data_IF_208017341513
#
_entry.id   IF_208017341513
#
_cell.length_a   1.000
_cell.length_b   1.000
_cell.length_c   1.000
_cell.angle_alpha   90.00
_cell.angle_beta   90.00
_cell.angle_gamma   90.00
#
_symmetry.space_group_name_H-M   'P 1'
#
loop_
_entity.id
_entity.type
_entity.pdbx_description
1 polymer ?
#
# COMPACT_ATOMS: atom_id res chain seq x y z
N UNK A 1 11.89 3.43 -2.40
CA UNK A 1 12.88 3.46 -2.21
C UNK A 1 13.11 3.31 -0.61
N UNK A 2 12.83 4.01 0.24
CA UNK A 2 12.85 4.93 1.62
C UNK A 2 12.46 3.46 2.32
N UNK A 3 11.18 3.13 1.82
CA UNK A 3 10.50 1.87 2.56
C UNK A 3 10.95 0.54 2.40
N UNK A 4 11.73 0.30 1.27
CA UNK A 4 12.93 -1.28 0.97
C UNK A 4 14.27 -0.79 1.99
N UNK A 5 14.55 0.22 1.98
CA UNK A 5 15.78 0.65 2.59
C UNK A 5 15.44 0.32 4.08
N UNK A 6 14.31 0.19 4.66
CA UNK A 6 13.77 0.18 6.21
C UNK A 6 13.34 -1.23 6.43
N UNK A 7 13.02 -1.99 5.13
CA UNK A 7 12.71 -3.58 5.49
C UNK A 7 11.43 -3.12 5.69
N UNK A 8 10.75 -2.02 5.39
CA UNK A 8 9.20 -2.34 5.51
C UNK A 8 8.13 -2.15 4.20
N UNK A 9 9.10 -2.90 3.22
CA UNK A 9 8.56 -3.19 1.89
C UNK A 9 7.34 -3.88 2.09
N UNK A 10 5.81 -4.12 1.65
CA UNK A 10 4.89 -5.30 1.57
C UNK A 10 5.84 -5.71 0.49
N UNK A 11 5.35 -7.11 0.70
CA UNK A 11 5.07 -8.54 -0.40
C UNK A 11 3.65 -7.93 -0.77
N UNK A 12 3.67 -7.98 -2.04
CA UNK A 12 2.76 -8.18 -2.57
C UNK A 12 2.03 -9.05 -3.29
N UNK A 13 3.13 -10.41 -3.46
CA UNK A 13 2.86 -11.62 -3.88
C UNK A 13 2.44 -13.17 -2.99
N UNK A 14 2.37 -12.85 -1.69
CA UNK A 14 2.11 -14.03 -0.84
C UNK A 14 1.51 -12.83 0.43
N UNK A 15 0.45 -13.47 1.19
CA UNK A 15 0.44 -13.17 2.59
C UNK A 15 1.32 -13.35 3.72
N UNK A 16 1.49 -12.30 4.55
CA UNK A 16 2.57 -12.45 5.14
C UNK A 16 2.47 -13.32 6.23
N UNK A 17 1.38 -13.56 6.57
CA UNK A 17 0.78 -14.08 7.92
C UNK A 17 0.83 -15.86 7.30
N UNK A 18 0.01 -16.07 6.54
CA UNK A 18 -0.48 -17.35 6.28
C UNK A 18 0.26 -18.14 4.39
N UNK A 19 1.13 -17.07 3.90
CA UNK A 19 2.10 -17.38 3.30
C UNK A 19 1.08 -17.95 1.71
N UNK A 20 -0.03 -17.93 2.10
CA UNK A 20 -0.77 -18.18 0.44
C UNK A 20 -0.56 -17.13 -0.62
N UNK A 21 -0.56 -17.30 -1.79
CA UNK A 21 0.03 -16.35 -2.87
C UNK A 21 -1.72 -15.66 -3.23
N UNK A 22 -1.13 -14.32 -2.97
CA UNK A 22 -2.69 -14.03 -3.39
C UNK A 22 -2.62 -13.82 -5.19
N UNK A 23 -4.51 -13.65 -5.61
CA UNK A 23 -4.77 -14.02 -6.96
C UNK A 23 -5.00 -12.63 -7.78
N UNK A 24 -4.47 -12.49 -8.89
CA UNK A 24 -4.61 -11.41 -9.09
C UNK A 24 -5.76 -9.98 -8.64
N UNK A 25 -7.26 -10.75 -8.79
CA UNK A 25 -7.87 -10.03 -8.88
C UNK A 25 -8.57 -9.46 -6.80
N UNK A 26 -7.59 -9.95 -6.37
CA UNK A 26 -8.00 -10.15 -5.03
C UNK A 26 -7.61 -8.90 -4.28
N UNK A 27 -8.68 -8.07 -3.17
CA UNK A 27 -8.34 -7.35 -2.43
C UNK A 27 -7.81 -7.29 -1.69
N UNK A 28 -6.49 -6.99 -1.23
CA UNK A 28 -5.89 -7.01 -0.07
C UNK A 28 -6.75 -6.55 1.12
N UNK A 29 -6.45 -7.18 2.66
CA UNK A 29 -6.60 -6.39 3.84
C UNK A 29 -5.49 -6.02 4.28
N UNK A 30 -5.54 -5.71 5.39
CA UNK A 30 -4.43 -5.36 6.40
C UNK A 30 -4.55 -5.92 7.45
N UNK A 31 -3.11 -6.37 8.19
CA UNK A 31 -3.08 -6.67 9.38
C UNK A 31 -2.06 -5.95 11.18
N UNK A 32 -2.26 -5.55 11.37
CA UNK A 32 -2.17 -4.54 12.16
C UNK A 32 -0.92 -5.33 12.90
N UNK A 33 -0.63 -6.59 13.44
CA UNK A 33 0.51 -7.24 13.81
C UNK A 33 1.64 -6.86 13.35
N UNK A 34 1.39 -7.34 12.17
CA UNK A 34 2.61 -6.72 10.95
C UNK A 34 2.99 -5.67 10.16
N UNK A 35 2.10 -4.66 10.36
CA UNK A 35 1.72 -3.63 9.96
C UNK A 35 1.95 -3.68 8.14
N UNK A 36 1.17 -4.79 7.51
CA UNK A 36 1.65 -4.87 6.41
C UNK A 36 0.01 -5.48 5.67
N UNK A 37 0.05 -5.40 4.27
CA UNK A 37 -1.50 -6.25 3.77
C UNK A 37 -0.75 -7.50 3.64
N UNK A 38 -2.31 -8.01 3.68
CA UNK A 38 -2.56 -9.51 3.95
C UNK A 38 -3.58 -9.78 3.57
N UNK A 39 -4.12 -10.71 3.31
CA UNK A 39 -5.19 -11.55 2.32
C UNK A 39 -6.62 -11.54 3.51
N UNK A 40 -7.76 -11.54 3.37
CA UNK A 40 -9.37 -11.64 3.65
C UNK A 40 -9.50 -12.15 5.22
N UNK A 41 -8.91 -13.15 5.30
CA UNK A 41 -8.95 -14.00 6.10
C UNK A 41 -7.99 -13.55 7.42
N UNK A 42 -6.79 -12.87 7.16
CA UNK A 42 -5.83 -12.73 8.23
C UNK A 42 -5.60 -10.98 8.18
N UNK A 43 -6.39 -10.50 7.86
CA UNK A 43 -7.02 -8.84 8.00
C UNK A 43 -7.58 -8.39 9.02
N UNK A 44 -7.48 -7.15 9.32
CA UNK A 44 -8.02 -6.92 10.88
C UNK A 44 -8.43 -5.74 11.21
N UNK A 45 -7.99 -4.38 9.97
CA UNK A 45 -8.37 -3.30 10.34
C UNK A 45 -9.15 -2.86 8.64
N UNK A 46 -9.30 -1.58 9.04
CA UNK A 46 -10.33 -1.18 8.17
C UNK A 46 -9.27 -0.31 6.92
N UNK A 47 -8.09 -0.77 6.26
CA UNK A 47 -7.80 -0.59 5.31
C UNK A 47 -7.50 -1.60 4.43
N UNK A 48 -7.73 -0.90 2.84
CA UNK A 48 -7.81 -2.23 2.00
C UNK A 48 -7.51 -1.96 1.06
N UNK A 49 -6.33 -3.00 -0.28
CA UNK A 49 -5.50 -2.37 -1.36
C UNK A 49 -6.57 -3.46 -2.28
N UNK A 50 -7.32 -2.29 -3.36
CA UNK A 50 -7.64 -3.14 -4.71
C UNK A 50 -6.79 -3.31 -5.36
N UNK A 51 -6.97 -4.00 -6.44
CA UNK A 51 -6.10 -5.35 -7.31
C UNK A 51 -5.90 -4.28 -8.00
N UNK A 52 -6.75 -3.30 -8.69
CA UNK A 52 -6.22 -1.86 -9.51
C UNK A 52 -5.02 -1.36 -9.18
N UNK A 53 -5.45 -0.87 -7.77
CA UNK A 53 -4.05 -0.25 -6.76
C UNK A 53 -2.91 -1.41 -6.33
N UNK A 54 -3.24 -2.17 -6.33
CA UNK A 54 -1.93 -3.25 -5.90
C UNK A 54 -1.79 -3.36 -7.19
N UNK A 55 -1.96 -3.94 -8.49
CA UNK A 55 -0.84 -3.73 -9.57
C UNK A 55 -0.58 -2.65 -10.10
N UNK A 56 -0.90 -1.05 -9.93
CA UNK A 56 0.18 -0.32 -9.86
C UNK A 56 1.10 0.03 -8.54
N UNK A 57 0.95 -0.42 -7.51
CA UNK A 57 2.26 -0.47 -6.47
C UNK A 57 2.99 -1.35 -6.77
N UNK A 58 2.61 -2.89 -7.73
CA UNK A 58 3.81 -3.53 -8.28
C UNK A 58 4.56 -2.96 -9.44
N UNK A 59 3.58 -2.24 -9.90
CA UNK A 59 4.60 -1.66 -11.42
C UNK A 59 5.58 -0.76 -10.97
N UNK A 60 5.21 0.11 -10.16
CA UNK A 60 5.69 1.41 -9.63
C UNK A 60 7.02 0.66 -8.84
N UNK A 61 7.35 0.00 -8.17
CA UNK A 61 7.92 -0.37 -7.44
C UNK A 61 9.26 -1.11 -8.34
N UNK A 62 9.13 -1.64 -9.51
CA UNK A 62 10.33 -2.12 -10.33
C UNK A 62 10.91 -0.98 -10.81
N UNK A 63 10.53 0.39 -11.35
CA UNK A 63 10.98 1.27 -11.95
C UNK A 63 11.69 2.32 -11.30
N UNK A 64 12.32 2.55 -12.21
CA UNK A 64 13.06 4.00 -11.49
C UNK A 64 12.48 5.00 -10.85
N UNK A 65 12.81 6.21 -10.04
CA UNK A 65 11.98 7.02 -9.87
C UNK A 65 11.07 7.76 -10.40
N UNK A 66 11.95 8.79 -11.62
CA UNK A 66 11.60 9.51 -12.51
C UNK A 66 10.13 8.72 -13.79
N UNK A 67 10.71 7.42 -14.00
CA UNK A 67 9.84 6.88 -14.89
C UNK A 67 8.46 6.49 -13.64
N UNK A 68 8.58 5.92 -12.48
CA UNK A 68 7.34 5.93 -11.73
C UNK A 68 6.05 7.27 -11.31
N UNK A 69 6.98 8.11 -11.88
CA UNK A 69 6.35 9.31 -11.61
C UNK A 69 5.59 9.69 -12.95
N UNK A 70 5.55 8.63 -14.08
CA UNK A 70 4.57 9.11 -15.54
C UNK A 70 4.15 8.15 -15.88
N UNK A 71 3.96 7.29 -14.84
CA UNK A 71 3.03 6.63 -15.05
C UNK A 71 1.03 6.84 -14.80
N UNK A 72 0.58 6.69 -15.84
CA UNK A 72 -0.76 7.58 -15.92
C UNK A 72 -1.56 6.77 -15.11
N UNK A 73 -2.73 7.77 -14.47
CA UNK A 73 -3.57 7.56 -13.65
C UNK A 73 -4.55 8.71 -13.79
N UNK A 74 -5.82 7.62 -13.70
CA UNK A 74 -6.85 8.72 -13.72
C UNK A 74 -6.84 9.86 -12.47
N UNK A 75 -7.65 10.95 -12.06
CA UNK A 75 -7.71 11.52 -10.90
C UNK A 75 -8.31 10.96 -9.86
N UNK A 76 -9.31 10.10 -9.89
CA UNK A 76 -9.80 9.34 -9.01
C UNK A 76 -9.09 8.05 -8.46
N UNK A 77 -8.32 7.13 -9.14
CA UNK A 77 -7.29 6.42 -9.11
C UNK A 77 -6.19 6.79 -8.50
N UNK A 78 -5.96 8.09 -8.63
CA UNK A 78 -4.81 9.17 -8.22
C UNK A 78 -5.42 9.48 -6.54
N UNK A 79 -6.52 9.70 -6.07
CA UNK A 79 -6.88 9.71 -4.79
C UNK A 79 -7.09 8.88 -3.95
N UNK A 80 -7.39 7.52 -4.48
CA UNK A 80 -7.80 6.52 -3.91
C UNK A 80 -6.20 5.93 -3.84
N UNK A 81 -5.19 6.15 -4.30
CA UNK A 81 -4.03 5.17 -3.97
C UNK A 81 -3.24 6.25 -3.25
N UNK A 82 -3.90 7.70 -3.06
CA UNK A 82 -2.94 8.31 -1.99
C UNK A 82 -3.51 8.24 -0.71
N UNK A 83 -4.61 8.49 -0.62
CA UNK A 83 -5.46 8.06 0.57
C UNK A 83 -5.30 6.81 1.13
N UNK A 84 -5.12 5.50 0.69
CA UNK A 84 -4.45 4.35 0.84
C UNK A 84 -2.80 4.37 1.52
N UNK A 85 -2.23 5.29 0.82
CA UNK A 85 -0.36 5.51 1.17
C UNK A 85 -0.85 6.32 2.46
N UNK A 86 -1.19 7.24 2.82
CA UNK A 86 -1.60 8.28 3.63
C UNK A 86 -2.04 7.41 4.95
N UNK A 87 -2.60 6.52 4.84
CA UNK A 87 -3.58 5.58 5.92
C UNK A 87 -2.59 4.98 6.37
N UNK A 88 -1.95 4.43 5.62
CA UNK A 88 -0.80 3.02 5.71
C UNK A 88 0.51 3.75 6.13
N UNK A 89 0.83 4.57 5.59
CA UNK A 89 1.82 5.83 6.28
C UNK A 89 1.18 6.40 7.73
N UNK A 90 0.24 6.28 7.99
CA UNK A 90 0.11 6.45 9.36
C UNK A 90 -0.26 5.56 10.39
N UNK A 91 -0.83 4.32 9.86
CA UNK A 91 -0.47 2.99 10.98
C UNK A 91 0.96 2.49 11.01
N UNK A 92 2.00 2.64 9.78
CA UNK A 92 3.18 3.00 10.16
C UNK A 92 4.14 3.43 11.36
N UNK A 93 3.48 4.76 11.29
CA UNK A 93 3.99 5.74 12.26
C UNK A 93 3.55 5.87 13.78
N UNK A 94 2.61 5.03 13.88
CA UNK A 94 1.74 4.71 15.36
C UNK A 94 1.60 5.93 15.72
N UNK A 95 1.11 7.39 14.72
CA UNK A 95 0.92 8.09 15.33
C UNK A 95 0.44 9.85 14.25
N UNK A 96 -0.28 10.88 14.44
CA UNK A 96 -0.47 11.49 13.49
C UNK A 96 -0.01 11.85 12.51
N UNK A 97 0.22 12.27 11.64
CA UNK A 97 1.12 12.53 10.44
C UNK A 97 1.21 14.31 9.86
N UNK A 98 1.16 15.04 11.37
CA UNK A 98 0.91 16.38 11.30
C UNK A 98 1.04 17.19 10.04
N UNK A 99 2.06 17.34 9.25
CA UNK A 99 2.08 17.96 8.34
C UNK A 99 1.03 17.50 7.09
N UNK A 100 1.16 16.30 6.93
CA UNK A 100 0.09 15.53 5.90
C UNK A 100 -1.69 15.52 6.56
N UNK A 101 -1.56 15.90 7.72
CA UNK A 101 -3.05 16.15 7.90
C UNK A 101 -3.61 17.28 7.58
N UNK A 102 -2.60 18.23 7.28
CA UNK A 102 -3.38 19.74 6.79
C UNK A 102 -3.82 19.88 5.87
N UNK A 103 -3.65 19.16 4.76
CA UNK A 103 -4.24 19.06 3.41
C UNK A 103 -3.60 19.97 2.97
N UNK A 104 -2.65 20.75 3.03
CA UNK A 104 -1.30 21.27 2.20
C UNK A 104 -1.19 20.77 0.89
N UNK A 105 -1.24 19.53 0.52
CA UNK A 105 -0.69 18.33 -0.66
C UNK A 105 -2.21 17.65 -1.02
#
# INVERSE_FOLDING_TARGET
RLARILGVHADYEACPVCSRKYRDDETLRFTTDLLSPCCSECGSADLSLPPGARRYVKLTSTLEYGESLNVPLSETATARIKGYALSYAKLLAQGPLKTLQSGLL
#
